data_IF_545126293094
#
_entry.id   IF_545126293094
#
_cell.length_a   1.000
_cell.length_b   1.000
_cell.length_c   1.000
_cell.angle_alpha   90.00
_cell.angle_beta   90.00
_cell.angle_gamma   90.00
#
_symmetry.space_group_name_H-M   'P 1'
#
loop_
_entity.id
_entity.type
_entity.pdbx_description
1 polymer ?
#
# COMPACT_ATOMS: atom_id res chain seq x y z
N UNK A 1 -17.44 6.11 -17.52
CA UNK A 1 -16.79 7.07 -16.20
C UNK A 1 -16.98 8.67 -16.71
N UNK A 2 -17.79 9.14 -16.09
CA UNK A 2 -18.26 10.05 -15.65
C UNK A 2 -17.20 11.00 -15.34
N UNK A 3 -16.94 11.90 -15.88
CA UNK A 3 -15.49 13.05 -15.43
C UNK A 3 -15.56 13.05 -13.83
N UNK A 4 -16.54 13.03 -13.26
CA UNK A 4 -16.39 13.26 -12.07
C UNK A 4 -15.69 12.15 -10.96
N UNK A 5 -16.12 11.12 -11.72
CA UNK A 5 -15.43 9.55 -11.09
C UNK A 5 -14.01 9.35 -10.99
N UNK A 6 -13.21 10.50 -12.26
CA UNK A 6 -11.72 10.00 -12.16
C UNK A 6 -11.20 10.76 -11.27
N UNK A 7 -11.43 11.86 -10.97
CA UNK A 7 -10.80 12.92 -9.42
C UNK A 7 -10.96 11.61 -8.40
N UNK A 8 -11.83 10.97 -8.04
CA UNK A 8 -11.66 9.89 -6.75
C UNK A 8 -10.64 8.92 -6.70
N UNK A 9 -10.96 8.39 -8.32
CA UNK A 9 -9.56 7.37 -8.70
C UNK A 9 -8.22 7.89 -8.62
N UNK A 10 -8.03 8.85 -8.57
CA UNK A 10 -6.92 9.60 -8.97
C UNK A 10 -6.10 9.94 -8.17
N UNK A 11 -6.90 10.21 -6.93
CA UNK A 11 -6.28 10.98 -5.30
C UNK A 11 -6.53 9.13 -4.78
N UNK A 12 -7.04 8.39 -4.71
CA UNK A 12 -6.92 7.29 -4.58
C UNK A 12 -5.57 6.32 -5.12
N UNK A 13 -5.41 6.47 -6.32
CA UNK A 13 -3.96 5.60 -6.85
C UNK A 13 -2.77 6.34 -6.16
N UNK A 14 -2.78 7.46 -6.20
CA UNK A 14 -1.66 8.63 -5.17
C UNK A 14 -1.81 7.82 -3.69
N UNK A 15 -2.31 7.88 -3.36
CA UNK A 15 -2.71 7.14 -1.52
C UNK A 15 -2.08 5.50 -2.09
N UNK A 16 -2.55 4.92 -2.99
CA UNK A 16 -1.78 3.47 -3.02
C UNK A 16 -0.49 3.43 -3.39
N UNK A 17 0.15 4.40 -4.25
CA UNK A 17 1.31 4.94 -4.36
C UNK A 17 2.37 4.56 -3.50
N UNK A 18 2.02 5.59 -2.03
CA UNK A 18 2.41 5.97 -1.24
C UNK A 18 2.15 4.40 -0.03
N UNK A 19 1.39 3.61 -0.37
CA UNK A 19 1.47 2.41 0.34
C UNK A 19 2.69 1.53 0.03
N UNK A 20 2.50 1.53 -1.41
CA UNK A 20 3.36 0.92 -1.99
C UNK A 20 4.94 1.31 -1.96
N UNK A 21 5.26 2.48 -1.43
CA UNK A 21 6.27 3.03 -1.23
C UNK A 21 6.39 2.45 0.31
N UNK A 22 5.92 2.96 1.00
CA UNK A 22 5.83 2.11 2.19
C UNK A 22 6.10 0.84 2.88
N UNK A 23 5.48 0.15 2.27
CA UNK A 23 5.23 -1.55 1.53
C UNK A 23 6.83 -1.81 1.46
N UNK A 24 7.27 -1.42 0.64
CA UNK A 24 8.25 -1.84 -0.20
C UNK A 24 9.78 -1.34 0.73
N UNK A 25 9.48 0.06 1.08
CA UNK A 25 10.70 0.58 2.37
C UNK A 25 10.81 -0.78 3.44
N UNK A 26 9.57 -0.98 4.48
CA UNK A 26 9.31 -1.31 5.19
C UNK A 26 9.64 -2.91 4.96
N UNK A 27 9.21 -4.04 3.50
CA UNK A 27 10.01 -5.39 3.37
C UNK A 27 11.19 -5.00 2.90
N UNK A 28 11.84 -3.84 2.77
CA UNK A 28 13.37 -3.75 2.49
C UNK A 28 14.35 -3.81 3.67
N UNK A 29 13.37 -2.98 4.97
CA UNK A 29 14.21 -3.18 6.22
C UNK A 29 13.93 -4.56 6.44
N UNK A 30 13.03 -5.16 6.82
CA UNK A 30 13.41 -6.47 6.89
C UNK A 30 13.39 -6.91 6.68
N UNK A 31 14.28 -7.37 5.17
CA UNK A 31 15.09 -7.94 4.82
C UNK A 31 16.42 -7.34 4.86
N UNK A 32 17.07 -6.26 5.03
CA UNK A 32 18.18 -5.94 5.63
C UNK A 32 18.52 -6.44 6.90
N UNK A 33 17.18 -6.30 8.19
CA UNK A 33 17.98 -6.62 9.25
C UNK A 33 17.69 -8.01 9.56
N UNK A 34 17.68 -9.01 8.38
CA UNK A 34 17.16 -9.86 8.44
C UNK A 34 16.59 -10.81 9.67
N UNK A 35 15.24 -9.94 9.86
CA UNK A 35 14.58 -9.90 10.50
C UNK A 35 13.56 -11.58 10.57
N UNK A 36 13.53 -12.32 11.69
CA UNK A 36 13.14 -13.55 11.47
C UNK A 36 14.08 -14.45 10.58
N UNK A 37 15.33 -13.93 10.40
CA UNK A 37 15.72 -14.68 9.83
C UNK A 37 15.65 -15.12 7.88
N UNK A 38 14.25 -14.19 7.76
CA UNK A 38 13.53 -14.20 6.42
C UNK A 38 14.46 -13.95 5.27
N UNK A 39 15.76 -13.32 5.16
CA UNK A 39 16.62 -13.00 4.48
C UNK A 39 17.87 -14.35 4.45
N UNK A 40 17.74 -15.17 5.13
CA UNK A 40 18.35 -16.29 5.42
C UNK A 40 17.86 -17.62 4.86
N UNK A 41 16.72 -17.05 5.21
CA UNK A 41 15.88 -18.41 4.26
C UNK A 41 15.30 -18.18 2.92
N UNK A 42 15.55 -16.79 2.83
CA UNK A 42 15.47 -17.10 0.96
C UNK A 42 16.65 -17.04 0.38
N UNK A 43 17.68 -16.95 1.11
CA UNK A 43 19.25 -17.34 0.76
C UNK A 43 19.55 -18.92 0.55
N UNK A 44 19.07 -19.63 1.70
CA UNK A 44 19.15 -21.18 1.60
C UNK A 44 17.85 -22.02 1.05
N UNK A 45 16.91 -20.90 0.28
CA UNK A 45 15.89 -22.10 -0.11
C UNK A 45 16.17 -21.82 -1.58
N UNK A 46 16.12 -23.19 -2.67
CA UNK A 46 16.38 -23.08 -3.66
C UNK A 46 15.65 -22.94 -4.74
N UNK A 47 14.41 -21.93 -4.06
CA UNK A 47 13.59 -21.10 -4.85
C UNK A 47 13.35 -20.07 -3.91
N UNK A 48 14.04 -18.44 -3.91
CA UNK A 48 13.90 -17.47 -3.01
C UNK A 48 12.25 -16.95 -3.49
N UNK A 49 11.75 -16.97 -4.95
CA UNK A 49 11.08 -15.88 -5.65
C UNK A 49 9.44 -16.28 -4.70
N UNK A 50 8.80 -17.25 -3.84
CA UNK A 50 7.50 -17.52 -3.18
C UNK A 50 8.31 -16.71 -1.54
N UNK A 51 9.37 -16.59 -1.36
CA UNK A 51 9.51 -15.82 0.04
C UNK A 51 9.15 -14.55 -0.65
N UNK A 52 9.72 -14.34 -1.78
CA UNK A 52 9.94 -12.60 -1.80
C UNK A 52 8.61 -12.17 -2.34
N UNK A 53 7.34 -12.60 -3.14
CA UNK A 53 6.30 -12.75 -3.20
C UNK A 53 5.43 -13.03 -2.26
N UNK A 54 5.23 -13.53 -1.07
CA UNK A 54 4.43 -13.57 0.08
C UNK A 54 5.01 -12.07 1.09
N UNK A 55 6.15 -11.91 0.84
CA UNK A 55 6.95 -10.45 1.86
C UNK A 55 6.28 -9.45 1.39
N UNK A 56 6.40 -9.21 -0.02
CA UNK A 56 5.99 -8.05 -0.75
C UNK A 56 4.91 -7.51 -0.84
N UNK A 57 4.28 -9.23 -1.44
CA UNK A 57 2.52 -8.79 -1.44
C UNK A 57 2.17 -8.72 -0.36
N UNK A 58 2.34 -9.53 0.75
CA UNK A 58 1.60 -9.30 1.72
C UNK A 58 1.96 -7.78 2.45
N UNK A 59 3.10 -7.04 2.22
CA UNK A 59 3.12 -5.84 2.83
C UNK A 59 2.38 -4.93 1.77
N UNK A 60 2.42 -5.33 0.25
CA UNK A 60 1.94 -3.90 -0.46
C UNK A 60 0.24 -4.28 -0.56
N UNK A 61 -0.23 -5.37 0.31
CA UNK A 61 -1.60 -5.53 0.24
C UNK A 61 -2.07 -5.08 1.63
N UNK A 62 -1.63 -5.04 2.53
CA UNK A 62 -1.30 -4.07 3.79
C UNK A 62 -1.23 -2.72 3.78
N UNK A 63 -0.68 -2.81 3.47
CA UNK A 63 0.14 -0.85 3.65
C UNK A 63 -0.79 -0.58 2.29
N UNK A 64 -1.36 -0.80 1.06
CA UNK A 64 -1.87 -0.08 0.07
C UNK A 64 -3.03 -0.14 0.77
N UNK A 65 -4.10 -1.42 1.32
CA UNK A 65 -5.10 -1.15 1.57
C UNK A 65 -5.39 -0.26 2.62
N UNK A 66 -5.00 0.05 3.58
CA UNK A 66 -4.42 1.02 4.66
C UNK A 66 -4.52 2.29 4.23
N UNK A 67 -3.46 2.79 3.00
CA UNK A 67 -3.60 4.03 2.53
C UNK A 67 -4.71 3.87 1.67
N UNK A 68 -5.41 3.15 0.84
CA UNK A 68 -6.59 3.53 0.08
C UNK A 68 -7.52 3.86 0.81
N UNK A 69 -7.83 3.05 1.92
CA UNK A 69 -9.44 3.39 3.25
C UNK A 69 -8.50 4.59 3.62
N UNK A 70 -7.69 5.23 4.21
CA UNK A 70 -7.54 6.70 4.61
C UNK A 70 -7.58 7.63 3.19
N UNK A 71 -7.52 6.99 1.84
CA UNK A 71 -8.19 8.33 0.68
C UNK A 71 -9.38 8.26 0.52
N UNK A 72 -10.03 7.17 0.80
CA UNK A 72 -11.31 7.51 0.81
C UNK A 72 -12.60 8.25 1.93
N UNK A 73 -11.86 7.76 3.11
CA UNK A 73 -12.08 8.81 4.68
C UNK A 73 -11.79 10.42 4.52
N UNK A 74 -10.87 10.69 3.50
CA UNK A 74 -10.38 11.76 3.58
C UNK A 74 -11.76 12.71 2.38
N UNK A 75 -11.80 11.57 0.89
CA UNK A 75 -12.64 12.14 0.20
C UNK A 75 -14.01 12.23 0.49
N UNK A 76 -14.40 11.40 1.31
CA UNK A 76 -16.07 11.62 2.12
C UNK A 76 -16.02 13.03 3.06
N UNK A 77 -14.89 13.33 3.46
CA UNK A 77 -15.01 14.33 4.43
C UNK A 77 -14.97 15.71 3.33
N UNK A 78 -14.27 15.99 2.45
CA UNK A 78 -14.18 16.79 1.25
C UNK A 78 -15.15 17.26 0.95
N UNK A 79 -16.41 15.97 0.57
CA UNK A 79 -17.93 16.09 -0.25
C UNK A 79 -18.95 16.51 1.33
N UNK A 80 -18.63 16.34 1.99
CA UNK A 80 -19.45 16.54 3.16
C UNK A 80 -19.33 17.91 3.36
N UNK A 81 -18.27 18.36 3.80
CA UNK A 81 -18.04 19.91 3.80
C UNK A 81 -18.31 20.57 3.01
N UNK A 82 -18.63 20.08 1.68
CA UNK A 82 -18.99 21.12 0.06
C UNK A 82 -20.38 21.42 0.31
N UNK A 83 -20.96 20.27 1.32
CA UNK A 83 -23.08 20.31 1.43
C UNK A 83 -22.95 21.15 2.25
N UNK A 84 -22.59 20.94 3.31
CA UNK A 84 -22.74 22.20 5.10
C UNK A 84 -22.49 23.76 4.05
N UNK A 85 -22.30 24.09 3.21
CA UNK A 85 -21.99 25.28 2.93
C UNK A 85 -22.97 25.77 2.20
N UNK A 86 -24.00 25.43 1.52
CA UNK A 86 -24.76 25.73 0.78
C UNK A 86 -26.73 25.40 1.82
#
# INVERSE_FOLDING_TARGET
MTPKEREPLKFLAQHLCYGLAAGATFGGLVLATDLGHIRTMAMESPNPVPVLLLLFGGLFVTFGSVAMGVGIMSLAKDDERDRDIY
#
